data_IF_084727247219
#
_entry.id   IF_084727247219
#
_cell.length_a   1.000
_cell.length_b   1.000
_cell.length_c   1.000
_cell.angle_alpha   90.00
_cell.angle_beta   90.00
_cell.angle_gamma   90.00
#
_symmetry.space_group_name_H-M   'P 1'
#
loop_
_entity.id
_entity.type
_entity.pdbx_description
1 polymer ?
#
# COMPACT_ATOMS: atom_id res chain seq x y z
N UNK A 1 10.62 -0.95 -22.96
CA UNK A 1 11.52 -2.55 -23.31
C UNK A 1 12.30 -2.49 -22.94
N UNK A 2 13.56 -1.47 -23.74
CA UNK A 2 14.70 -1.42 -24.06
C UNK A 2 15.81 -1.10 -22.18
N UNK A 3 15.11 -0.17 -21.49
CA UNK A 3 15.51 0.16 -20.43
C UNK A 3 15.21 -1.08 -19.37
N UNK A 4 13.94 -1.60 -18.96
CA UNK A 4 13.75 -2.89 -18.08
C UNK A 4 14.55 -3.51 -18.41
N UNK A 5 14.94 -3.81 -19.68
CA UNK A 5 15.65 -5.34 -20.21
C UNK A 5 16.79 -4.89 -19.15
N UNK A 6 17.73 -3.43 -19.18
CA UNK A 6 19.34 -3.17 -18.82
C UNK A 6 18.86 -2.93 -17.31
N UNK A 7 17.76 -2.84 -16.50
CA UNK A 7 17.63 -2.79 -15.44
C UNK A 7 17.51 -3.95 -14.70
N UNK A 8 16.87 -4.85 -15.16
CA UNK A 8 16.44 -6.45 -14.82
C UNK A 8 18.11 -7.21 -14.95
N UNK A 9 19.22 -6.95 -16.26
CA UNK A 9 20.41 -7.18 -16.29
C UNK A 9 21.67 -6.92 -15.49
N UNK A 10 21.32 -5.43 -14.97
CA UNK A 10 21.84 -5.20 -13.91
C UNK A 10 21.94 -5.41 -12.52
N UNK A 11 20.65 -5.49 -12.43
CA UNK A 11 20.13 -6.50 -11.21
C UNK A 11 21.12 -8.06 -11.21
N UNK A 12 20.62 -8.64 -11.78
CA UNK A 12 21.12 -9.83 -12.04
C UNK A 12 22.49 -10.18 -12.21
N UNK A 13 23.24 -9.25 -12.77
CA UNK A 13 24.69 -9.29 -13.06
C UNK A 13 25.40 -8.99 -11.31
N UNK A 14 25.02 -8.81 -10.29
CA UNK A 14 25.35 -8.34 -9.30
C UNK A 14 25.61 -9.88 -8.38
N UNK A 15 27.40 -10.01 -7.95
CA UNK A 15 26.95 -11.14 -7.80
C UNK A 15 26.67 -11.51 -5.88
N UNK A 16 25.75 -12.46 -6.03
CA UNK A 16 24.96 -13.10 -4.66
C UNK A 16 23.70 -13.44 -5.81
N UNK A 17 22.95 -12.84 -6.00
CA UNK A 17 21.65 -12.27 -6.62
C UNK A 17 21.57 -13.81 -7.15
N UNK A 18 21.02 -14.73 -6.68
CA UNK A 18 20.12 -16.06 -6.87
C UNK A 18 19.19 -15.87 -7.97
N UNK A 19 19.10 -16.65 -9.22
CA UNK A 19 17.93 -16.44 -10.37
C UNK A 19 16.89 -16.49 -9.52
N UNK A 20 16.13 -15.78 -9.71
CA UNK A 20 14.23 -15.88 -9.32
C UNK A 20 13.64 -16.21 -8.22
N UNK A 21 13.88 -15.82 -6.83
CA UNK A 21 13.21 -15.66 -5.74
C UNK A 21 11.85 -16.31 -5.85
N UNK A 22 11.21 -15.58 -6.79
CA UNK A 22 9.65 -15.71 -6.97
C UNK A 22 9.43 -16.81 -7.60
N UNK A 23 10.04 -17.98 -7.71
CA UNK A 23 9.51 -19.20 -8.61
C UNK A 23 10.16 -20.32 -7.51
N UNK A 24 10.73 -19.92 -6.70
CA UNK A 24 11.19 -20.73 -5.21
C UNK A 24 9.90 -20.55 -4.25
N UNK A 25 9.58 -19.49 -4.06
CA UNK A 25 8.64 -19.10 -3.07
C UNK A 25 7.48 -19.34 -3.23
N UNK A 26 7.25 -19.39 -4.58
CA UNK A 26 5.93 -20.17 -5.32
C UNK A 26 5.93 -21.78 -4.96
N UNK A 27 6.74 -22.61 -5.43
CA UNK A 27 6.82 -24.07 -5.76
C UNK A 27 6.74 -24.01 -3.82
N UNK A 28 7.58 -23.62 -3.05
CA UNK A 28 7.55 -23.75 -1.62
C UNK A 28 6.29 -23.90 -1.10
N UNK A 29 5.23 -22.44 -1.62
CA UNK A 29 3.89 -22.22 -1.08
C UNK A 29 2.78 -23.51 -1.66
N UNK A 30 3.32 -23.97 -2.77
CA UNK A 30 2.58 -25.44 -3.87
C UNK A 30 2.48 -25.91 -2.62
N UNK A 31 3.74 -26.47 -2.41
CA UNK A 31 4.25 -27.75 -1.39
C UNK A 31 3.23 -28.03 -0.14
N UNK A 32 3.09 -26.49 0.12
CA UNK A 32 2.33 -26.47 1.70
C UNK A 32 0.46 -27.11 1.85
N UNK A 33 0.40 -27.60 0.27
CA UNK A 33 -0.45 -28.08 0.57
C UNK A 33 -1.69 -27.00 0.32
N UNK A 34 -1.32 -25.69 -0.05
CA UNK A 34 -2.09 -24.99 -0.28
C UNK A 34 -2.99 -24.84 -1.66
N UNK A 35 -4.77 -24.36 -1.87
CA UNK A 35 -5.22 -24.67 -3.30
C UNK A 35 -5.32 -23.42 -3.77
N UNK A 36 -4.82 -23.42 -4.92
CA UNK A 36 -4.66 -22.05 -5.94
C UNK A 36 -6.22 -21.63 -6.68
N UNK A 37 -6.35 -20.78 -6.29
CA UNK A 37 -7.87 -20.21 -6.53
C UNK A 37 -7.48 -18.93 -8.15
N UNK A 38 -6.15 -18.68 -8.21
CA UNK A 38 -6.38 -17.69 -9.90
C UNK A 38 -4.43 -17.98 -9.84
N UNK A 39 -3.83 -18.05 -11.08
CA UNK A 39 -3.09 -18.22 -11.39
C UNK A 39 -3.42 -17.00 -12.47
N UNK A 40 -3.00 -16.39 -13.21
CA UNK A 40 -2.75 -15.56 -14.37
C UNK A 40 -1.50 -14.60 -14.43
N UNK A 41 -0.86 -14.55 -16.21
CA UNK A 41 -0.17 -13.28 -15.80
C UNK A 41 -0.87 -12.37 -16.78
N UNK A 42 -1.12 -10.90 -16.52
CA UNK A 42 -1.77 -10.13 -17.39
C UNK A 42 -0.69 -8.86 -17.99
N UNK A 43 -0.90 -8.06 -18.26
CA UNK A 43 -0.28 -7.25 -19.27
C UNK A 43 0.43 -6.36 -17.46
N UNK A 44 0.24 -6.36 -16.83
CA UNK A 44 0.63 -5.68 -15.79
C UNK A 44 2.13 -6.44 -15.01
N UNK A 45 1.53 -7.70 -14.65
CA UNK A 45 2.39 -8.58 -13.71
C UNK A 45 1.91 -10.04 -13.97
N UNK A 46 2.13 -11.18 -12.48
CA UNK A 46 1.55 -12.46 -12.25
C UNK A 46 0.74 -12.07 -11.38
N UNK A 47 -0.38 -12.36 -11.21
CA UNK A 47 -1.61 -12.60 -10.59
C UNK A 47 -1.15 -14.01 -9.72
N UNK A 48 -0.90 -13.79 -8.43
CA UNK A 48 -1.36 -15.23 -7.75
C UNK A 48 -2.50 -15.20 -6.46
N UNK A 49 -3.65 -15.96 -6.68
CA UNK A 49 -4.07 -15.89 -5.14
C UNK A 49 -4.29 -17.50 -4.67
N UNK A 50 -3.71 -17.63 -3.55
CA UNK A 50 -3.72 -18.72 -2.86
C UNK A 50 -4.74 -18.84 -1.32
N UNK A 51 -5.38 -20.11 -1.13
CA UNK A 51 -5.87 -20.52 -0.09
C UNK A 51 -5.08 -21.34 0.50
N UNK A 52 -4.70 -21.23 1.95
CA UNK A 52 -3.98 -22.07 2.94
C UNK A 52 -4.80 -23.11 3.50
N UNK A 53 -4.09 -24.25 4.03
CA UNK A 53 -4.73 -25.08 4.89
C UNK A 53 -5.68 -24.96 5.59
N UNK A 54 -5.27 -23.81 6.15
CA UNK A 54 -6.51 -22.85 7.39
C UNK A 54 -7.39 -22.08 6.84
N UNK A 55 -7.57 -22.15 5.56
CA UNK A 55 -8.78 -21.40 5.19
C UNK A 55 -8.16 -19.81 4.94
N UNK A 56 -7.31 -19.48 4.92
CA UNK A 56 -6.25 -17.90 4.94
C UNK A 56 -5.95 -17.78 3.35
N UNK A 57 -6.46 -16.83 3.45
CA UNK A 57 -5.76 -15.84 1.32
C UNK A 57 -4.53 -15.16 1.50
N UNK A 58 -3.81 -15.34 0.72
CA UNK A 58 -2.51 -14.58 0.27
C UNK A 58 -2.65 -14.39 -0.69
N UNK A 59 -2.72 -13.55 -1.29
CA UNK A 59 -1.94 -12.39 -3.00
C UNK A 59 -0.94 -12.28 -2.81
N UNK A 60 -0.19 -12.35 -4.10
CA UNK A 60 0.80 -12.34 -4.42
C UNK A 60 1.10 -11.82 -5.87
N UNK A 61 1.48 -10.30 -6.12
CA UNK A 61 1.98 -10.06 -7.52
C UNK A 61 3.20 -9.59 -7.56
N UNK A 62 3.53 -10.90 -8.79
CA UNK A 62 4.92 -11.33 -9.21
C UNK A 62 5.94 -11.34 -8.35
N UNK A 63 5.08 -12.28 -7.58
CA UNK A 63 5.45 -13.20 -6.13
C UNK A 63 6.30 -12.58 -4.80
N UNK A 64 5.92 -10.98 -5.04
CA UNK A 64 5.81 -10.53 -3.42
C UNK A 64 4.39 -10.30 -2.91
N UNK A 65 4.36 -10.38 -1.56
CA UNK A 65 3.24 -10.48 -1.04
C UNK A 65 2.11 -9.30 -0.75
N UNK A 66 0.99 -8.87 -1.35
CA UNK A 66 0.20 -8.32 -0.88
C UNK A 66 -0.34 -7.97 0.20
N UNK A 67 -1.36 -9.21 0.14
CA UNK A 67 -2.46 -9.38 1.82
C UNK A 67 -2.21 -10.62 1.91
N UNK A 68 -1.99 -11.24 3.08
CA UNK A 68 -2.35 -12.22 4.15
C UNK A 68 -3.64 -11.62 4.61
N UNK A 69 -4.51 -12.47 4.69
CA UNK A 69 -5.90 -12.59 5.19
C UNK A 69 -5.89 -12.81 6.91
N UNK A 70 -4.34 -13.57 7.69
CA UNK A 70 -4.76 -13.98 8.81
C UNK A 70 -4.44 -12.37 9.72
N UNK A 71 -3.80 -11.24 8.85
CA UNK A 71 -3.12 -10.23 9.12
C UNK A 71 -3.66 -8.62 8.75
N UNK A 72 -3.23 -8.84 7.68
CA UNK A 72 -4.45 -7.78 6.41
C UNK A 72 -5.57 -6.62 7.43
N UNK A 73 -6.11 -7.10 8.45
CA UNK A 73 -6.99 -6.13 9.03
C UNK A 73 -6.08 -4.79 9.88
N UNK A 74 -4.88 -5.19 9.91
CA UNK A 74 -3.79 -4.78 10.99
C UNK A 74 -3.41 -3.52 9.93
N UNK A 75 -3.03 -3.87 8.74
CA UNK A 75 -2.68 -3.01 7.29
C UNK A 75 -3.87 -2.08 6.84
N UNK A 76 -5.08 -2.79 6.46
CA UNK A 76 -6.50 -1.74 6.05
C UNK A 76 -6.93 -1.09 7.03
N UNK A 77 -7.05 -1.18 8.11
CA UNK A 77 -7.21 -0.21 9.53
C UNK A 77 -6.71 0.88 9.56
N UNK A 78 -5.48 0.86 9.54
CA UNK A 78 -4.23 1.74 9.69
C UNK A 78 -4.12 2.73 8.25
N UNK A 79 -4.38 1.58 7.58
CA UNK A 79 -3.91 3.01 5.99
C UNK A 79 -5.27 3.53 6.20
N UNK A 80 -7.09 3.10 6.56
CA UNK A 80 -8.52 3.63 6.06
C UNK A 80 -8.87 4.46 7.17
N UNK A 81 -8.58 3.60 8.13
CA UNK A 81 -8.96 4.42 9.23
C UNK A 81 -8.03 5.30 10.46
N UNK A 82 -6.87 5.55 10.26
CA UNK A 82 -6.03 6.40 11.03
C UNK A 82 -6.62 7.78 10.55
N UNK A 83 -6.58 8.24 9.27
CA UNK A 83 -6.87 9.56 8.92
C UNK A 83 -8.20 9.63 9.34
N UNK A 84 -9.14 9.06 9.85
CA UNK A 84 -10.89 9.74 10.35
C UNK A 84 -10.31 10.18 11.84
N UNK A 85 -8.83 9.60 12.37
CA UNK A 85 -8.49 9.76 14.30
C UNK A 85 -8.30 11.70 13.53
N UNK A 86 -7.83 12.03 12.43
CA UNK A 86 -6.98 13.50 12.43
C UNK A 86 -8.00 14.39 11.51
N UNK A 87 -9.25 13.55 11.13
CA UNK A 87 -10.19 14.72 9.91
C UNK A 87 -10.64 15.95 10.86
N UNK A 88 -10.61 16.94 10.17
CA UNK A 88 -11.18 18.17 10.99
C UNK A 88 -12.23 18.53 10.28
N UNK A 89 -12.66 17.97 9.11
CA UNK A 89 -14.30 17.70 8.89
C UNK A 89 -14.59 16.54 8.19
N UNK A 90 -15.82 15.79 8.08
CA UNK A 90 -16.19 14.13 7.23
C UNK A 90 -15.73 14.59 6.51
N UNK A 91 -15.50 12.97 6.04
CA UNK A 91 -15.08 12.35 4.81
C UNK A 91 -15.99 11.66 4.06
N UNK A 92 -16.14 12.58 3.21
CA UNK A 92 -17.39 11.86 2.16
C UNK A 92 -16.52 11.33 1.07
N UNK A 93 -16.25 12.31 0.07
CA UNK A 93 -15.15 11.48 -1.12
C UNK A 93 -14.18 10.94 -0.96
N UNK A 94 -13.55 9.95 -1.18
CA UNK A 94 -12.58 8.91 -0.94
C UNK A 94 -11.90 8.62 -2.35
N UNK A 95 -10.84 8.98 -2.50
CA UNK A 95 -9.76 8.09 -3.68
C UNK A 95 -9.18 7.12 -3.15
N UNK A 96 -8.96 5.74 -3.67
CA UNK A 96 -8.25 5.01 -3.64
C UNK A 96 -7.43 4.49 -4.72
N UNK A 97 -5.92 4.81 -4.28
CA UNK A 97 -4.74 4.51 -5.64
C UNK A 97 -4.51 3.30 -5.38
N UNK A 98 -4.54 2.55 -6.35
CA UNK A 98 -4.58 0.94 -6.55
C UNK A 98 -5.48 0.57 -5.32
N UNK A 99 -5.69 -0.40 -4.48
CA UNK A 99 -6.63 -1.04 -3.80
C UNK A 99 -7.41 -2.32 -3.88
N UNK A 100 -7.38 -2.42 -5.54
CA UNK A 100 -7.69 -3.36 -6.20
C UNK A 100 -8.66 -4.62 -5.55
N UNK A 101 -8.14 -5.26 -4.52
CA UNK A 101 -8.72 -5.92 -3.88
C UNK A 101 -9.71 -6.09 -2.92
N UNK A 102 -10.22 -4.26 -2.42
CA UNK A 102 -11.15 -3.59 -1.87
C UNK A 102 -11.07 -3.64 -0.55
N UNK A 103 -10.18 -4.35 0.08
CA UNK A 103 -9.66 -4.32 1.41
C UNK A 103 -9.60 -2.94 2.11
N UNK A 104 -9.01 -1.78 1.66
CA UNK A 104 -9.55 -0.53 2.30
C UNK A 104 -11.09 -0.28 2.19
N UNK A 105 -11.34 -0.82 1.13
CA UNK A 105 -12.74 -0.02 0.67
C UNK A 105 -13.84 -0.49 1.45
N UNK A 106 -13.99 -2.19 1.85
CA UNK A 106 -14.28 -2.62 3.08
C UNK A 106 -14.12 -1.94 4.44
N UNK A 107 -13.22 -1.42 4.87
CA UNK A 107 -12.46 -0.43 6.14
C UNK A 107 -13.54 0.63 6.34
N UNK A 108 -13.76 1.01 4.79
CA UNK A 108 -14.52 2.27 5.18
C UNK A 108 -16.02 2.28 5.25
N UNK A 109 -16.14 1.67 4.61
CA UNK A 109 -17.96 1.32 4.68
C UNK A 109 -18.13 0.33 6.15
N UNK A 110 -17.91 -0.87 6.15
CA UNK A 110 -18.10 -0.84 7.92
C UNK A 110 -18.09 -0.10 8.40
N UNK A 111 -16.68 0.90 9.16
CA UNK A 111 -16.60 1.87 9.90
C UNK A 111 -17.14 3.03 9.97
N UNK A 112 -17.11 3.73 8.59
CA UNK A 112 -17.55 4.70 8.48
C UNK A 112 -18.74 4.80 7.36
N UNK A 113 -19.47 4.01 7.01
CA UNK A 113 -20.15 4.09 5.97
C UNK A 113 -21.38 5.14 5.85
N UNK A 114 -22.06 5.30 7.06
CA UNK A 114 -22.71 6.43 7.31
C UNK A 114 -21.96 7.95 6.65
N UNK A 115 -21.27 8.35 6.72
CA UNK A 115 -20.36 9.22 6.51
C UNK A 115 -19.98 9.41 5.06
N UNK A 116 -19.19 7.91 4.59
CA UNK A 116 -18.71 8.08 3.25
C UNK A 116 -19.72 7.85 2.02
N UNK A 117 -20.00 8.75 1.28
CA UNK A 117 -20.80 8.61 0.27
C UNK A 117 -20.03 8.45 -1.18
N UNK A 118 -19.30 8.82 -1.38
CA UNK A 118 -18.78 7.90 -2.57
C UNK A 118 -17.07 7.30 -2.77
N UNK A 119 -16.57 6.31 -3.21
CA UNK A 119 -15.02 5.79 -3.37
C UNK A 119 -14.81 5.24 -4.61
N UNK A 120 -14.13 6.19 -5.09
CA UNK A 120 -13.28 5.92 -6.01
C UNK A 120 -12.21 4.89 -6.27
N UNK A 121 -12.15 3.91 -6.52
CA UNK A 121 -10.56 2.77 -6.99
C UNK A 121 -10.36 2.63 -7.70
N UNK A 122 -9.37 3.50 -8.08
CA UNK A 122 -8.24 3.55 -9.15
C UNK A 122 -7.49 2.62 -9.00
N UNK A 123 -7.47 1.43 -10.01
CA UNK A 123 -6.61 0.12 -9.85
C UNK A 123 -6.34 -0.37 -11.61
N UNK A 124 -4.58 0.02 -11.34
CA UNK A 124 -4.70 -0.29 -12.99
C UNK A 124 -4.42 -1.34 -13.80
N UNK A 125 -4.81 -2.56 -12.98
CA UNK A 125 -4.91 -3.87 -13.56
C UNK A 125 -6.48 -4.68 -13.89
N UNK A 126 -6.80 -4.80 -14.64
CA UNK A 126 -8.61 -5.15 -13.80
C UNK A 126 -8.59 -6.28 -13.67
N UNK A 127 -7.73 -7.40 -13.85
CA UNK A 127 -8.01 -9.01 -13.26
C UNK A 127 -7.70 -8.77 -11.82
N UNK A 128 -6.87 -7.74 -11.05
CA UNK A 128 -7.08 -8.01 -9.62
C UNK A 128 -8.67 -7.51 -9.34
N UNK A 129 -8.96 -6.24 -9.97
CA UNK A 129 -10.36 -5.66 -9.56
C UNK A 129 -11.47 -6.96 -9.91
N UNK A 130 -11.16 -7.81 -11.16
CA UNK A 130 -12.18 -8.70 -11.26
C UNK A 130 -12.04 -9.98 -10.87
N UNK A 131 -10.77 -10.62 -9.98
CA UNK A 131 -10.64 -11.35 -9.19
C UNK A 131 -11.20 -11.16 -7.70
N UNK A 132 -11.54 -9.85 -7.62
CA UNK A 132 -11.53 -9.31 -6.29
C UNK A 132 -13.27 -9.18 -6.24
N UNK A 133 -13.94 -9.40 -7.14
CA UNK A 133 -15.72 -8.92 -7.68
C UNK A 133 -15.74 -10.64 -7.24
N UNK A 134 -15.16 -11.44 -8.35
CA UNK A 134 -15.19 -12.96 -9.09
C UNK A 134 -15.18 -14.38 -8.02
N UNK A 135 -14.22 -14.01 -7.60
CA UNK A 135 -13.79 -15.35 -6.40
C UNK A 135 -14.41 -14.86 -4.89
N UNK A 136 -15.36 -16.41 -5.06
CA UNK A 136 -15.85 -16.13 -3.75
C UNK A 136 -14.78 -15.92 -2.53
N UNK A 137 -13.99 -17.01 -2.34
CA UNK A 137 -13.32 -16.36 -0.80
C UNK A 137 -12.96 -14.83 -1.28
N UNK A 138 -12.36 -14.59 -1.88
CA UNK A 138 -12.03 -12.89 -2.11
C UNK A 138 -13.04 -12.13 -1.53
N UNK A 139 -14.29 -12.23 -1.71
CA UNK A 139 -15.49 -11.61 -2.23
C UNK A 139 -15.94 -11.41 -0.71
N UNK A 140 -16.10 -12.48 0.05
CA UNK A 140 -16.14 -12.57 1.47
C UNK A 140 -14.88 -12.02 2.10
N UNK A 141 -13.87 -12.12 2.04
CA UNK A 141 -12.80 -11.52 2.80
C UNK A 141 -12.84 -9.83 2.71
N UNK A 142 -12.82 -9.35 1.34
CA UNK A 142 -13.42 -7.56 1.36
C UNK A 142 -14.92 -7.44 1.73
N UNK A 143 -16.23 -8.35 2.32
CA UNK A 143 -16.95 -8.03 2.34
C UNK A 143 -17.41 -7.66 1.59
N UNK A 144 -17.79 -8.08 0.13
CA UNK A 144 -18.82 -7.76 -1.06
C UNK A 144 -18.33 -5.76 -1.30
N UNK A 145 -16.97 -5.15 -1.09
CA UNK A 145 -17.21 -3.67 -1.23
C UNK A 145 -16.95 -3.07 -2.23
N UNK A 146 -16.37 -3.92 -3.21
CA UNK A 146 -16.46 -3.77 -4.82
C UNK A 146 -17.98 -3.86 -5.56
N UNK A 147 -19.07 -3.72 -4.89
CA UNK A 147 -20.09 -3.98 -5.04
C UNK A 147 -21.35 -3.26 -4.87
N UNK A 148 -20.44 -2.30 -3.33
CA UNK A 148 -21.54 -1.66 -2.95
C UNK A 148 -21.52 -0.48 -3.82
N UNK A 149 -23.09 0.35 -3.80
CA UNK A 149 -23.26 1.47 -4.89
C UNK A 149 -22.70 2.92 -4.77
N UNK A 150 -21.65 2.99 -3.56
CA UNK A 150 -20.93 4.15 -3.42
C UNK A 150 -19.44 3.66 -3.74
N UNK A 151 -19.24 2.82 -4.38
CA UNK A 151 -17.97 2.13 -4.71
C UNK A 151 -18.01 2.47 -6.22
N UNK A 152 -17.28 2.89 -6.72
CA UNK A 152 -16.41 3.07 -8.35
C UNK A 152 -15.07 2.56 -8.39
N UNK A 153 -15.21 1.48 -9.06
CA UNK A 153 -13.49 1.37 -9.32
C UNK A 153 -13.85 1.76 -11.20
N UNK A 154 -12.27 2.16 -11.00
CA UNK A 154 -11.59 2.91 -12.33
C UNK A 154 -10.43 2.01 -12.92
N UNK A 155 -10.24 1.24 -13.78
CA UNK A 155 -9.74 0.65 -14.62
C UNK A 155 -8.45 1.54 -15.23
N UNK A 156 -7.35 2.35 -14.45
CA UNK A 156 -6.72 3.37 -15.26
C UNK A 156 -5.61 3.47 -14.58
N UNK A 157 -4.07 4.01 -14.74
CA UNK A 157 -3.21 4.59 -14.44
C UNK A 157 -3.48 5.66 -12.69
N UNK A 158 -3.31 5.41 -12.03
CA UNK A 158 -3.61 6.35 -11.44
C UNK A 158 -2.45 7.70 -10.90
N UNK A 159 -1.47 7.88 -12.46
CA UNK A 159 -0.55 8.92 -12.18
C UNK A 159 -1.10 9.84 -13.15
N UNK A 160 -2.41 9.43 -14.26
CA UNK A 160 -2.98 9.99 -15.43
C UNK A 160 -4.75 10.60 -14.76
N UNK A 161 -5.16 9.67 -13.73
CA UNK A 161 -6.40 9.82 -13.56
C UNK A 161 -6.82 11.15 -12.88
N UNK A 162 -7.77 11.95 -13.27
CA UNK A 162 -8.62 12.53 -13.16
C UNK A 162 -9.78 12.81 -12.23
N UNK A 163 -9.79 12.65 -11.11
CA UNK A 163 -11.27 13.12 -10.62
C UNK A 163 -12.43 13.52 -11.11
N UNK A 164 -13.89 13.03 -10.95
CA UNK A 164 -15.12 14.19 -10.91
C UNK A 164 -15.15 15.08 -9.42
N UNK A 165 -14.22 15.73 -8.91
CA UNK A 165 -13.93 16.97 -8.30
C UNK A 165 -13.10 16.59 -7.27
N UNK A 166 -12.65 17.15 -5.69
CA UNK A 166 -11.99 17.02 -5.12
C UNK A 166 -12.33 16.19 -3.68
N UNK A 167 -11.15 15.38 -3.62
CA UNK A 167 -11.13 14.23 -2.35
C UNK A 167 -11.40 14.48 -1.14
N UNK A 168 -11.74 14.28 -0.19
CA UNK A 168 -11.51 14.75 1.44
C UNK A 168 -10.30 13.53 1.51
N UNK A 169 -10.19 12.88 0.97
CA UNK A 169 -9.33 11.82 1.61
C UNK A 169 -8.65 10.93 0.34
N UNK A 170 -7.59 10.88 0.32
CA UNK A 170 -7.10 9.82 -0.52
C UNK A 170 -6.06 8.90 0.09
N UNK A 171 -6.46 7.55 -0.08
CA UNK A 171 -5.59 6.12 0.39
C UNK A 171 -4.56 5.74 -1.13
N UNK A 172 -3.07 5.90 -0.79
CA UNK A 172 -2.42 4.93 -1.67
C UNK A 172 -1.93 3.80 -0.97
N UNK A 173 -2.56 3.04 -1.68
CA UNK A 173 -2.62 1.82 -1.54
C UNK A 173 -2.02 0.95 -2.41
N UNK A 174 -0.72 1.26 -2.69
CA UNK A 174 0.24 1.04 -3.83
C UNK A 174 1.53 -0.05 -3.93
N UNK A 175 1.46 -0.99 -4.21
CA UNK A 175 2.88 -1.85 -4.48
C UNK A 175 3.87 -0.93 -4.32
N UNK A 176 5.28 -1.72 -3.90
CA UNK A 176 6.61 -1.35 -3.56
C UNK A 176 7.10 -0.86 -4.78
N UNK A 177 8.01 0.06 -4.69
CA UNK A 177 8.44 0.71 -5.73
C UNK A 177 9.99 -0.06 -6.14
N UNK A 178 9.08 -1.37 -6.81
CA UNK A 178 10.44 -2.07 -7.46
C UNK A 178 10.88 -1.76 -8.54
N UNK A 179 9.69 -0.82 -9.75
CA UNK A 179 9.81 -0.72 -10.84
C UNK A 179 10.14 0.69 -11.45
N UNK A 180 10.90 1.12 -12.77
CA UNK A 180 10.67 2.87 -12.88
C UNK A 180 9.22 3.20 -13.34
N UNK A 181 7.78 2.49 -13.44
CA UNK A 181 6.94 2.77 -13.48
C UNK A 181 6.07 2.65 -12.19
N UNK A 182 6.60 1.83 -11.21
CA UNK A 182 5.95 1.88 -9.58
C UNK A 182 7.05 3.43 -8.81
N UNK A 183 7.99 3.51 -9.12
CA UNK A 183 8.86 4.94 -8.80
C UNK A 183 8.34 6.01 -8.90
N UNK A 184 7.43 6.39 -10.28
CA UNK A 184 7.01 7.56 -10.35
C UNK A 184 6.10 7.40 -9.56
N UNK A 185 5.33 6.64 -9.01
CA UNK A 185 4.22 6.83 -7.86
C UNK A 185 4.55 7.27 -6.43
N UNK A 186 6.07 7.12 -6.74
CA UNK A 186 6.69 7.74 -5.31
C UNK A 186 7.09 8.91 -5.68
N UNK A 187 6.86 9.79 -6.29
CA UNK A 187 7.68 11.23 -6.68
C UNK A 187 6.85 11.95 -5.82
N UNK A 188 7.99 13.32 -5.92
CA UNK A 188 7.12 14.66 -5.54
C UNK A 188 6.07 15.14 -6.64
N UNK A 189 6.34 14.97 -7.78
CA UNK A 189 5.31 15.28 -8.85
C UNK A 189 3.93 14.43 -8.57
N UNK A 190 4.32 13.30 -8.99
CA UNK A 190 2.56 12.63 -8.08
C UNK A 190 2.11 13.25 -6.90
N UNK A 191 2.92 12.75 -5.68
CA UNK A 191 2.35 13.79 -4.89
C UNK A 191 1.89 15.10 -4.48
N UNK A 192 2.42 16.13 -5.62
CA UNK A 192 1.54 17.31 -5.75
C UNK A 192 0.53 17.09 -6.46
N UNK A 193 0.02 16.18 -7.25
CA UNK A 193 -0.55 16.20 -8.38
C UNK A 193 -2.04 15.59 -7.33
N UNK A 194 -2.12 14.65 -6.35
CA UNK A 194 -2.27 14.23 -5.75
C UNK A 194 -3.21 15.44 -4.56
N UNK A 195 -1.79 16.20 -3.77
CA UNK A 195 -2.42 17.51 -3.35
C UNK A 195 -3.75 18.40 -3.88
N UNK A 196 -3.24 18.09 -5.23
CA UNK A 196 -4.23 19.25 -6.08
C UNK A 196 -5.62 18.73 -6.32
N UNK A 197 -5.61 17.20 -6.13
CA UNK A 197 -6.78 16.87 -5.81
C UNK A 197 -7.46 16.22 -4.55
N UNK A 198 -7.06 17.09 -3.50
CA UNK A 198 -7.37 17.38 -2.21
C UNK A 198 -8.35 18.29 -1.99
N UNK A 199 -9.55 18.09 -1.38
CA UNK A 199 -10.15 19.26 -0.68
C UNK A 199 -9.66 20.42 0.50
N UNK A 200 -10.14 21.36 0.73
CA UNK A 200 -8.85 22.56 1.48
C UNK A 200 -9.50 21.76 2.83
N UNK A 201 -9.71 20.55 3.26
CA UNK A 201 -9.51 19.59 4.44
C UNK A 201 -8.69 18.68 4.52
N UNK A 202 -8.65 18.21 3.24
CA UNK A 202 -8.36 16.66 2.67
C UNK A 202 -6.88 16.36 3.21
N UNK A 203 -7.30 15.29 3.67
CA UNK A 203 -5.82 14.40 4.26
C UNK A 203 -5.16 13.38 2.58
N UNK A 204 -4.34 12.98 2.82
CA UNK A 204 -3.43 11.91 1.87
C UNK A 204 -2.93 10.65 2.94
N UNK A 205 -3.37 9.57 2.80
CA UNK A 205 -2.73 8.40 3.90
C UNK A 205 -1.83 7.38 3.05
N UNK A 206 -0.86 7.09 3.22
CA UNK A 206 0.56 5.93 2.09
C UNK A 206 0.87 5.31 2.56
N UNK A 207 0.70 3.79 1.98
CA UNK A 207 1.70 2.70 2.65
C UNK A 207 2.82 3.26 1.69
N UNK A 208 3.60 2.67 3.00
CA UNK A 208 5.38 3.01 2.83
C UNK A 208 6.05 1.73 3.43
N UNK A 209 6.44 0.75 2.81
CA UNK A 209 7.48 -0.14 3.04
C UNK A 209 8.17 0.12 4.49
N UNK A 210 8.18 -0.12 5.44
CA UNK A 210 9.64 0.18 6.32
C UNK A 210 10.59 -0.68 6.51
N UNK A 211 11.26 -0.06 5.42
CA UNK A 211 12.92 0.02 5.75
C UNK A 211 13.24 0.93 5.22
N UNK A 212 14.94 0.73 5.87
CA UNK A 212 15.73 2.45 5.29
C UNK A 212 16.90 1.74 4.14
N UNK A 213 16.93 2.68 3.48
CA UNK A 213 16.62 4.58 3.86
C UNK A 213 15.09 4.89 3.21
N UNK A 214 14.67 3.77 2.40
CA UNK A 214 13.75 3.85 1.70
C UNK A 214 12.43 4.67 2.58
N UNK A 215 12.19 4.37 3.71
CA UNK A 215 10.74 4.69 4.22
C UNK A 215 11.41 6.36 4.96
N UNK A 216 12.12 6.57 5.72
CA UNK A 216 12.55 7.82 5.93
C UNK A 216 12.66 8.56 4.08
N UNK A 217 13.39 8.54 3.22
CA UNK A 217 13.05 8.85 2.10
C UNK A 217 12.05 9.33 1.52
N UNK A 218 10.43 8.56 1.44
CA UNK A 218 9.41 8.52 1.02
C UNK A 218 8.99 9.34 2.22
N UNK A 219 9.15 9.68 3.04
CA UNK A 219 8.94 10.49 4.38
C UNK A 219 9.24 12.21 3.94
N UNK A 220 10.70 12.03 3.64
CA UNK A 220 11.28 13.33 3.23
C UNK A 220 10.55 13.86 1.90
N UNK A 221 10.11 12.96 0.77
CA UNK A 221 9.44 13.72 -0.70
C UNK A 221 8.27 13.93 -0.50
N UNK A 222 7.40 13.55 0.92
CA UNK A 222 6.38 13.72 1.23
C UNK A 222 6.13 14.82 2.07
N UNK A 223 7.45 15.13 2.73
CA UNK A 223 7.30 16.42 3.16
C UNK A 223 7.77 17.37 2.58
N UNK A 224 8.22 17.69 1.03
CA UNK A 224 8.70 18.54 0.36
C UNK A 224 7.18 19.00 -0.55
N UNK A 225 6.04 18.38 -0.12
CA UNK A 225 4.75 18.80 -0.97
C UNK A 225 4.10 19.06 0.00
N UNK A 226 3.86 18.24 1.42
CA UNK A 226 2.81 18.86 2.37
C UNK A 226 3.56 19.55 3.66
N UNK A 227 2.61 20.39 4.22
CA UNK A 227 3.06 21.17 5.30
C UNK A 227 2.86 20.81 6.69
N UNK A 228 2.54 19.43 6.58
CA UNK A 228 2.04 18.57 7.62
C UNK A 228 1.87 16.89 7.43
N UNK A 229 2.94 16.43 7.64
CA UNK A 229 3.42 15.13 7.60
C UNK A 229 3.11 14.16 9.02
N UNK A 230 2.64 13.56 9.25
CA UNK A 230 2.71 12.49 10.74
C UNK A 230 3.10 10.87 9.95
N UNK A 231 4.03 10.73 10.65
CA UNK A 231 4.57 9.01 10.48
C UNK A 231 3.66 8.48 11.72
N UNK A 232 3.28 6.75 11.07
CA UNK A 232 3.38 5.73 11.87
C UNK A 232 3.63 4.79 11.43
N UNK A 233 3.42 3.24 12.28
CA UNK A 233 4.09 2.04 11.75
C UNK A 233 2.93 0.82 12.31
N UNK A 234 2.72 -0.47 12.04
CA UNK A 234 2.21 -1.21 12.50
C UNK A 234 2.88 -2.78 12.47
N UNK A 235 2.72 -3.51 13.47
CA UNK A 235 3.72 -4.50 13.19
C UNK A 235 3.01 -5.64 12.45
N UNK A 236 3.23 -6.67 11.46
CA UNK A 236 2.77 -7.59 10.97
C UNK A 236 2.89 -8.78 10.88
N UNK A 237 2.48 -9.89 11.24
CA UNK A 237 2.93 -11.15 11.29
C UNK A 237 3.88 -11.44 9.64
N UNK A 238 3.10 -10.90 8.96
CA UNK A 238 3.18 -11.08 7.06
C UNK A 238 4.16 -10.80 6.69
N UNK A 239 4.57 -9.53 6.73
CA UNK A 239 5.33 -8.16 6.49
C UNK A 239 6.42 -8.21 7.59
N UNK A 240 6.75 -8.18 8.64
CA UNK A 240 7.33 -7.56 9.73
C UNK A 240 6.97 -6.56 9.97
N UNK A 241 6.72 -5.13 9.73
CA UNK A 241 6.06 -4.04 9.67
C UNK A 241 5.89 -3.38 8.19
N UNK A 242 4.97 -2.25 8.67
CA UNK A 242 4.12 -2.08 7.85
C UNK A 242 4.08 -0.34 8.10
N UNK A 243 4.83 1.40 7.45
CA UNK A 243 4.75 2.24 7.14
C UNK A 243 3.98 2.90 6.49
N UNK A 244 3.53 4.28 7.29
CA UNK A 244 2.50 5.50 6.84
C UNK A 244 3.04 6.40 6.95
N UNK A 245 2.58 7.29 5.87
CA UNK A 245 3.16 8.96 5.99
C UNK A 245 1.30 9.19 5.96
N UNK A 246 0.58 9.79 6.85
CA UNK A 246 0.06 10.70 6.50
C UNK A 246 0.30 12.29 6.62
N UNK A 247 -0.58 12.88 5.37
CA UNK A 247 -0.50 14.03 4.80
C UNK A 247 -1.51 15.28 5.29
N UNK A 248 -1.58 16.05 5.85
CA UNK A 248 -2.15 17.10 5.56
C UNK A 248 -1.95 18.49 4.91
N UNK A 249 -3.30 19.11 4.25
CA UNK A 249 -3.04 20.61 3.84
C UNK A 249 -2.76 21.70 5.26
N UNK A 250 -3.21 21.39 6.49
CA UNK A 250 -3.06 22.26 7.75
C UNK A 250 -2.42 21.27 8.85
N UNK A 251 -2.87 21.47 10.27
CA UNK A 251 -1.99 21.21 11.07
C UNK A 251 -2.22 20.11 11.90
N UNK A 252 -2.07 18.42 11.65
CA UNK A 252 -2.60 17.35 12.20
C UNK A 252 -2.66 17.73 13.61
N UNK A 253 -3.84 17.46 14.05
CA UNK A 253 -3.96 17.00 15.41
C UNK A 253 -4.66 15.58 15.60
N UNK A 254 -4.61 14.97 16.38
CA UNK A 254 -5.69 13.69 17.07
C UNK A 254 -6.74 14.37 17.52
N UNK A 255 -8.04 14.09 16.72
CA UNK A 255 -9.33 14.71 16.88
C UNK A 255 -10.66 13.48 18.00
N UNK A 256 -10.23 12.82 17.02
CA UNK A 256 -11.30 11.29 17.24
C UNK A 256 -10.66 10.09 17.86
N UNK A 257 -11.30 9.57 18.84
CA UNK A 257 -10.59 8.00 18.99
C UNK A 257 -11.36 6.82 18.08
N UNK A 258 -10.20 6.00 18.16
CA UNK A 258 -10.80 4.84 16.89
C UNK A 258 -12.34 4.34 16.80
N UNK A 259 -12.50 3.74 16.45
CA UNK A 259 -14.04 3.22 15.99
C UNK A 259 -13.73 2.20 17.10
N UNK A 260 -14.91 1.81 17.64
CA UNK A 260 -14.91 0.80 18.40
C UNK A 260 -15.18 -0.77 18.13
N UNK A 261 -15.59 -0.64 17.06
CA UNK A 261 -15.38 -2.42 16.17
C UNK A 261 -14.43 -2.64 15.41
N UNK A 262 -13.66 -1.41 15.39
CA UNK A 262 -12.21 -2.29 14.85
C UNK A 262 -11.13 -3.50 15.42
N UNK A 263 -10.97 -4.37 14.82
CA UNK A 263 -10.28 -5.74 15.11
C UNK A 263 -8.77 -5.02 15.81
N UNK A 264 -8.32 -3.99 15.01
CA UNK A 264 -6.88 -3.55 15.67
C UNK A 264 -6.34 -2.07 16.25
N UNK A 265 -7.20 -1.46 15.88
CA UNK A 265 -7.40 0.12 16.15
C UNK A 265 -7.93 -0.14 17.09
N UNK A 266 -7.28 0.05 18.51
CA UNK A 266 -7.77 0.22 19.83
C UNK A 266 -6.70 1.68 20.56
N UNK A 267 -7.31 2.30 21.28
CA UNK A 267 -6.24 3.49 22.09
C UNK A 267 -5.00 2.79 21.93
N UNK A 268 -4.66 2.18 22.63
CA UNK A 268 -3.67 1.59 22.88
C UNK A 268 -2.30 1.43 21.90
N UNK A 269 -3.38 0.72 20.75
CA UNK A 269 -2.86 0.30 19.81
C UNK A 269 -2.42 1.33 18.82
N UNK A 270 -3.26 2.48 18.39
CA UNK A 270 -2.90 3.88 17.82
C UNK A 270 -1.35 4.55 18.55
N UNK A 271 -1.93 4.23 20.42
CA UNK A 271 -0.78 4.93 20.81
C UNK A 271 0.61 4.23 20.42
N UNK A 272 1.07 2.97 20.02
CA UNK A 272 1.83 1.92 19.99
C UNK A 272 1.99 2.24 18.78
N UNK A 273 1.47 2.44 17.62
CA UNK A 273 1.76 2.86 16.20
C UNK A 273 2.51 3.77 15.55
N UNK A 274 2.62 5.37 16.67
CA UNK A 274 2.88 6.24 16.60
C UNK A 274 4.26 6.53 17.47
N UNK A 275 4.85 5.27 17.95
CA UNK A 275 6.03 5.16 18.57
C UNK A 275 7.19 4.45 18.02
N UNK A 276 7.74 4.89 17.79
CA UNK A 276 9.25 4.67 17.68
C UNK A 276 10.77 4.68 18.34
N UNK A 277 11.25 3.16 18.40
CA UNK A 277 12.39 3.03 19.12
C UNK A 277 13.58 3.52 19.25
N UNK A 278 14.24 4.39 20.14
CA UNK A 278 15.56 5.49 19.68
C UNK A 278 16.81 4.59 19.13
N UNK A 279 16.64 2.91 19.07
CA UNK A 279 17.57 2.41 18.27
C UNK A 279 17.54 1.99 17.28
N UNK A 280 15.88 2.57 16.96
CA UNK A 280 15.26 1.67 15.18
C UNK A 280 16.12 1.92 14.65
N UNK A 281 16.74 1.57 13.10
CA UNK A 281 17.33 1.58 11.63
C UNK A 281 16.44 2.94 11.34
N UNK A 282 17.15 4.20 11.53
CA UNK A 282 16.58 5.24 10.36
C UNK A 282 17.57 6.35 9.80
N UNK A 283 17.56 6.61 8.71
CA UNK A 283 18.74 7.32 7.67
C UNK A 283 17.67 9.00 7.83
N UNK A 284 18.90 9.76 8.54
CA UNK A 284 18.39 10.92 8.38
C UNK A 284 18.80 11.60 6.93
N UNK A 285 17.63 12.06 5.97
CA UNK A 285 17.80 12.57 4.52
C UNK A 285 17.16 13.47 4.20
N UNK A 286 17.26 14.25 3.13
CA UNK A 286 16.73 15.60 2.89
C UNK A 286 16.40 15.05 1.30
N UNK A 287 17.03 13.99 0.76
CA UNK A 287 16.70 13.37 -0.32
C UNK A 287 15.37 13.72 -1.18
N UNK A 288 15.27 13.98 -2.27
CA UNK A 288 13.80 14.16 -2.84
C UNK A 288 13.53 13.24 -3.67
N UNK A 289 12.37 11.78 -4.03
CA UNK A 289 12.26 11.65 -5.25
C UNK A 289 11.74 11.82 -6.20
N UNK A 290 11.92 12.23 -7.37
CA UNK A 290 10.81 13.11 -8.52
C UNK A 290 11.06 12.10 -9.71
N UNK A 291 10.14 12.32 -10.67
CA UNK A 291 9.63 11.68 -11.86
C UNK A 291 11.58 11.44 -12.72
N UNK A 292 12.30 12.45 -12.86
CA UNK A 292 13.52 12.28 -13.60
C UNK A 292 14.79 11.64 -12.79
N UNK A 293 14.59 12.36 -11.28
CA UNK A 293 15.56 11.35 -10.42
C UNK A 293 14.73 10.51 -9.79
N UNK A 294 14.55 9.09 -9.71
CA UNK A 294 13.82 8.56 -9.28
C UNK A 294 14.79 7.74 -7.73
N UNK A 295 14.52 8.71 -6.85
CA UNK A 295 15.77 8.25 -5.45
C UNK A 295 15.08 6.94 -4.92
N UNK A 296 13.57 6.69 -4.93
CA UNK A 296 12.66 5.52 -4.10
C UNK A 296 13.80 4.26 -4.89
N UNK A 297 13.71 3.93 -5.99
CA UNK A 297 14.53 3.00 -6.68
C UNK A 297 16.15 2.73 -6.05
N UNK A 298 16.52 4.00 -5.51
CA UNK A 298 18.07 3.83 -5.40
C UNK A 298 17.92 3.54 -3.50
N UNK A 299 16.97 4.11 -3.32
CA UNK A 299 16.67 3.20 -1.62
C UNK A 299 15.98 2.02 -1.44
N UNK A 300 15.20 1.51 -2.37
CA UNK A 300 14.94 0.42 -2.64
C UNK A 300 16.54 -0.74 -2.86
N UNK A 301 16.86 -0.22 -3.80
CA UNK A 301 18.12 -1.04 -3.91
C UNK A 301 19.25 -1.53 -2.93
N UNK A 302 19.24 -0.11 -2.67
CA UNK A 302 20.58 -0.35 -1.18
C UNK A 302 19.75 -1.39 -0.25
N UNK A 303 18.12 -1.12 0.24
CA UNK A 303 18.03 -2.03 1.42
C UNK A 303 18.14 -3.41 0.71
N UNK A 304 17.84 -4.02 -0.54
CA UNK A 304 17.93 -4.98 -0.96
C UNK A 304 19.15 -5.61 -0.94
N UNK A 305 20.51 -4.41 -1.66
CA UNK A 305 21.98 -5.07 -1.36
C UNK A 305 22.24 -5.12 0.04
N UNK A 306 21.91 -4.49 1.38
CA UNK A 306 21.86 -4.74 2.84
C UNK A 306 21.68 -6.19 3.01
N UNK A 307 20.32 -6.58 2.81
CA UNK A 307 19.91 -7.52 3.33
C UNK A 307 19.44 -8.41 2.71
N UNK A 308 20.09 -8.98 1.43
CA UNK A 308 20.44 -9.69 0.26
C UNK A 308 19.98 -11.15 1.34
N UNK A 309 20.33 -11.73 2.01
CA UNK A 309 20.91 -12.61 2.89
C UNK A 309 20.10 -12.98 3.77
N UNK A 310 19.03 -12.15 4.54
CA UNK A 310 18.33 -12.09 5.57
C UNK A 310 16.69 -12.28 5.11
N UNK A 311 16.30 -12.25 4.13
CA UNK A 311 15.04 -12.23 3.37
C UNK A 311 15.14 -13.85 2.54
N UNK A 312 16.08 -14.50 2.48
CA UNK A 312 15.89 -15.70 2.65
C UNK A 312 15.39 -16.72 3.89
N UNK A 313 15.60 -16.20 5.13
CA UNK A 313 15.48 -16.84 6.36
C UNK A 313 15.13 -16.06 7.31
N UNK A 314 13.74 -15.19 6.95
CA UNK A 314 12.83 -14.33 7.08
C UNK A 314 11.17 -15.16 6.53
N UNK A 315 10.81 -16.14 6.19
CA UNK A 315 10.01 -17.04 5.41
C UNK A 315 10.28 -18.27 5.20
#
# INVERSE_FOLDING_TARGET
MADLDRYWKRLYELPGIVKRPERAKLDALKEVGSRVLVEERTDYQRVLLIETPKKELMLLLDGEIQFYSGDEHRFHESLALVPFLYRPAPIRRVGVMGGGDGLAARELLRHYGDEVERIQIVDIDPAVTEMARSVPELVELNGGSLFDERVEVINADALTFEPDGPFDLILCDLPDPTSPVLGRLYSQEFYRRLRGQLDANGLLSVQIIYVPPLYDGVLSTLRSVFPAVEEYAVWMYSFVRAGFGLCGLGKLTRRHPPPPAARHLTPPAVEGMFYFAPDEPRTETTDISTMENMKVLDWYESYLREHFEERILYY
#
